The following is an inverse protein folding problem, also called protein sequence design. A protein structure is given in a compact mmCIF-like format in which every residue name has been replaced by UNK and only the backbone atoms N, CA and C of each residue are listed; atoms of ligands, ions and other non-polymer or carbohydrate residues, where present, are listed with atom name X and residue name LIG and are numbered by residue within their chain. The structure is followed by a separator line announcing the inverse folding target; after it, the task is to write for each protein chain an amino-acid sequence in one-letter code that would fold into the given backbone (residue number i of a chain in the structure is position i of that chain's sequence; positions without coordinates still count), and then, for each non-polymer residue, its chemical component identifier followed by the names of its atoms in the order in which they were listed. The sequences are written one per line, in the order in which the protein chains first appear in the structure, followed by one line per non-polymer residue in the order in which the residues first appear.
data_IF_852473473606
#
_entry.id   IF_852473473606
#
_cell.length_a   1.000
_cell.length_b   1.000
_cell.length_c   1.000
_cell.angle_alpha   90.00
_cell.angle_beta   90.00
_cell.angle_gamma   90.00
#
_symmetry.space_group_name_H-M   'P 1'
#
loop_
_entity.id
_entity.type
_entity.pdbx_description
1 polymer ?
#
# COMPACT_ATOMS: atom_id res chain seq x y z
N UNK A 1 -14.93 -13.11 -7.41
CA UNK A 1 -14.85 -12.10 -5.86
C UNK A 1 -13.34 -11.75 -6.38
N UNK A 2 -13.06 -10.19 -6.17
CA UNK A 2 -11.53 -10.08 -6.37
C UNK A 2 -10.70 -10.33 -5.18
N UNK A 3 -11.13 -10.58 -4.46
CA UNK A 3 -10.24 -11.54 -3.60
C UNK A 3 -9.23 -12.56 -3.60
N UNK A 4 -10.05 -13.77 -4.41
CA UNK A 4 -9.53 -14.69 -5.11
C UNK A 4 -8.94 -14.91 -5.70
N UNK A 5 -8.47 -13.78 -6.78
CA UNK A 5 -7.24 -13.23 -8.13
C UNK A 5 -6.34 -12.64 -7.32
N UNK A 6 -6.54 -12.60 -5.97
CA UNK A 6 -4.99 -11.71 -5.28
C UNK A 6 -4.15 -11.95 -5.83
N UNK A 7 -2.47 -11.09 -5.81
CA UNK A 7 -1.32 -12.31 -5.86
C UNK A 7 -1.20 -12.61 -4.50
N UNK A 8 -0.39 -13.21 -4.42
CA UNK A 8 0.37 -13.89 -2.95
C UNK A 8 2.23 -13.74 -3.22
N UNK A 9 2.22 -12.92 -4.14
CA UNK A 9 3.82 -12.28 -4.24
C UNK A 9 3.92 -10.77 -4.44
N UNK A 10 3.32 -10.09 -4.61
CA UNK A 10 3.31 -8.76 -4.50
C UNK A 10 2.04 -8.02 -3.73
N UNK A 11 1.97 -6.89 -2.88
CA UNK A 11 1.11 -6.55 -2.46
C UNK A 11 1.54 -4.73 -2.83
N UNK A 12 1.38 -4.12 -2.66
CA UNK A 12 0.90 -2.67 -3.00
C UNK A 12 0.79 -1.53 -1.78
N UNK A 13 1.71 -0.59 -1.22
CA UNK A 13 1.52 0.31 -0.41
C UNK A 13 1.02 1.71 -0.86
N UNK A 14 0.38 2.33 -0.36
CA UNK A 14 0.13 3.78 -0.52
C UNK A 14 -0.24 4.32 0.92
N UNK A 15 1.22 5.21 0.77
CA UNK A 15 0.95 6.38 2.06
C UNK A 15 0.71 7.37 1.21
N UNK A 16 -0.13 8.41 1.80
CA UNK A 16 -0.90 9.76 1.75
C UNK A 16 -0.78 10.80 2.94
N UNK A 17 -0.38 11.76 2.79
CA UNK A 17 -0.99 13.21 3.37
C UNK A 17 -2.45 13.87 3.40
N UNK A 18 -3.20 12.85 2.54
CA UNK A 18 -4.78 13.05 2.53
C UNK A 18 -5.43 12.66 3.93
N UNK A 19 -5.70 13.65 4.51
CA UNK A 19 -6.79 12.97 5.56
C UNK A 19 -7.61 12.53 5.90
N UNK A 20 -8.58 12.66 4.50
CA UNK A 20 -9.84 12.16 4.35
C UNK A 20 -10.08 11.37 3.47
N UNK A 21 -9.04 10.48 3.14
CA UNK A 21 -8.68 9.74 2.17
C UNK A 21 -9.81 8.57 2.00
N UNK A 22 -10.34 7.94 3.17
CA UNK A 22 -11.27 7.01 3.45
C UNK A 22 -12.55 7.48 2.76
N UNK A 23 -13.12 9.01 3.18
CA UNK A 23 -14.23 9.07 2.88
C UNK A 23 -15.01 8.71 1.65
N UNK A 24 -14.26 9.01 0.58
CA UNK A 24 -14.37 8.91 -0.76
C UNK A 24 -13.87 7.70 -1.85
N UNK A 25 -12.81 7.05 -0.58
CA UNK A 25 -12.07 6.02 -0.78
C UNK A 25 -11.00 6.25 -2.79
N UNK A 26 -10.94 7.60 -2.53
CA UNK A 26 -9.97 7.91 -3.64
C UNK A 26 -8.44 8.18 -2.73
N UNK A 27 -7.20 8.30 -3.09
CA UNK A 27 -6.11 8.46 -2.97
C UNK A 27 -5.37 9.21 -4.28
N UNK A 28 -4.78 10.48 -3.73
CA UNK A 28 -4.18 10.76 -5.14
C UNK A 28 -2.80 10.87 -4.96
N UNK A 29 -1.85 10.05 -6.30
CA UNK A 29 -0.19 10.38 -5.67
C UNK A 29 0.21 11.12 -7.20
N UNK A 30 1.16 11.59 -6.25
CA UNK A 30 1.99 12.61 -7.47
C UNK A 30 2.52 11.80 -8.43
N UNK A 31 2.98 11.72 -9.64
CA UNK A 31 3.59 10.89 -10.96
C UNK A 31 5.22 10.89 -10.36
N UNK A 32 5.50 11.35 -9.92
CA UNK A 32 7.04 11.88 -9.03
C UNK A 32 7.00 11.05 -7.79
N UNK A 33 6.11 10.18 -7.40
CA UNK A 33 6.27 9.31 -6.42
C UNK A 33 5.28 8.13 -6.39
N UNK A 34 5.01 8.07 -7.31
CA UNK A 34 4.26 6.34 -7.80
C UNK A 34 4.84 5.64 -8.44
N UNK A 35 5.08 4.58 -8.01
CA UNK A 35 6.10 3.28 -9.18
C UNK A 35 7.65 3.93 -9.20
N UNK A 36 8.09 4.54 -8.83
CA UNK A 36 9.16 4.89 -8.79
C UNK A 36 10.29 3.80 -9.01
N UNK A 37 11.61 3.67 -9.46
CA UNK A 37 12.33 2.37 -9.85
C UNK A 37 13.03 2.20 -8.27
N UNK A 38 12.71 3.05 -7.04
CA UNK A 38 13.36 2.82 -5.93
C UNK A 38 12.35 2.25 -4.61
N UNK A 39 10.71 2.29 -5.35
CA UNK A 39 9.63 2.15 -4.36
C UNK A 39 9.34 0.91 -4.86
N UNK A 40 9.90 0.15 -6.34
CA UNK A 40 9.16 -1.56 -6.51
C UNK A 40 10.39 -2.20 -6.82
N UNK A 41 10.07 -3.02 -7.11
CA UNK A 41 10.76 -4.70 -7.96
C UNK A 41 11.18 -4.20 -9.19
N UNK A 42 12.45 -4.51 -9.66
CA UNK A 42 12.60 -4.50 -11.09
C UNK A 42 11.52 -4.58 -12.03
N UNK A 43 10.89 -5.89 -11.93
CA UNK A 43 10.25 -6.58 -13.04
C UNK A 43 8.73 -5.42 -12.82
N UNK A 44 8.58 -4.72 -11.72
CA UNK A 44 7.51 -4.28 -11.32
C UNK A 44 7.26 -2.73 -12.13
N UNK A 45 8.69 -2.48 -11.91
CA UNK A 45 9.07 -0.79 -12.47
C UNK A 45 8.99 -1.34 -14.16
N UNK A 46 9.29 -2.33 -14.59
CA UNK A 46 9.49 -2.48 -16.28
C UNK A 46 8.12 -2.65 -16.69
N UNK A 47 6.97 -3.53 -15.91
CA UNK A 47 5.83 -3.21 -16.56
C UNK A 47 4.76 -2.54 -16.21
N UNK A 48 4.68 -1.82 -15.09
CA UNK A 48 3.56 -0.97 -14.34
C UNK A 48 3.69 0.48 -14.41
N UNK A 49 5.37 0.91 -14.57
CA UNK A 49 5.67 1.95 -14.48
C UNK A 49 5.07 3.12 -15.01
N UNK A 50 4.99 2.61 -16.43
CA UNK A 50 4.54 3.69 -17.39
C UNK A 50 2.90 3.83 -17.37
N UNK A 51 2.05 3.28 -16.46
CA UNK A 51 0.64 3.02 -16.67
C UNK A 51 0.05 2.44 -17.68
N UNK A 52 0.56 1.65 -18.31
CA UNK A 52 -0.03 1.21 -19.68
C UNK A 52 -1.54 0.42 -19.35
N UNK A 53 -2.67 0.33 -20.28
CA UNK A 53 -3.91 -0.32 -19.75
C UNK A 53 -3.30 -2.02 -19.40
N UNK A 54 -2.30 -2.32 -20.00
CA UNK A 54 -1.83 -3.42 -19.22
C UNK A 54 -1.54 -3.58 -17.84
N UNK A 55 -0.66 -2.66 -17.39
CA UNK A 55 0.37 -2.41 -16.23
C UNK A 55 -0.61 -2.37 -15.31
N UNK A 56 -1.97 -1.21 -15.57
CA UNK A 56 -2.98 -1.02 -14.75
C UNK A 56 -3.67 -1.94 -14.43
N UNK A 57 -3.92 -3.35 -15.37
CA UNK A 57 -5.07 -4.39 -14.86
C UNK A 57 -3.59 -5.44 -14.43
N UNK A 58 -2.89 -5.52 -14.52
CA UNK A 58 -2.14 -6.35 -13.48
C UNK A 58 -1.94 -5.45 -11.86
N UNK A 59 -1.58 -4.37 -11.81
CA UNK A 59 -1.99 -3.82 -10.60
C UNK A 59 -3.23 -3.75 -9.96
N UNK A 60 -3.92 -4.03 -10.53
CA UNK A 60 -5.26 -4.07 -10.01
C UNK A 60 -5.79 -5.10 -9.19
N UNK A 61 -5.20 -6.21 -10.01
CA UNK A 61 -4.88 -7.65 -8.67
C UNK A 61 -3.88 -7.75 -7.82
N UNK A 62 -3.28 -6.93 -7.66
CA UNK A 62 -2.39 -6.91 -6.50
C UNK A 62 -3.48 -6.38 -4.75
N UNK A 63 -3.46 -6.89 -4.02
CA UNK A 63 -3.84 -6.64 -2.22
C UNK A 63 -3.04 -4.97 -2.44
N UNK A 64 -3.73 -4.43 -1.57
CA UNK A 64 -3.31 -3.00 -1.28
C UNK A 64 -3.25 -2.55 -0.05
N UNK A 65 -2.34 -1.84 0.62
CA UNK A 65 -2.30 -1.33 2.39
C UNK A 65 -2.32 0.45 1.95
N UNK A 66 -3.51 1.06 1.92
CA UNK A 66 -3.98 2.32 2.05
C UNK A 66 -3.30 2.82 3.54
N UNK A 67 -2.48 3.88 3.60
CA UNK A 67 -2.26 4.44 4.87
C UNK A 67 -2.57 6.04 4.87
N UNK A 68 -2.17 6.66 6.22
CA UNK A 68 -2.18 8.43 6.19
C UNK A 68 -0.52 7.79 7.05
N UNK A 69 0.68 9.03 6.58
CA UNK A 69 1.83 9.04 7.30
C UNK A 69 1.83 9.53 8.02
N UNK A 70 2.85 8.44 9.02
CA UNK A 70 3.21 8.71 10.64
C UNK A 70 2.93 9.72 10.89
N UNK A 71 2.31 10.24 12.40
CA UNK A 71 2.28 11.55 12.89
C UNK A 71 3.98 12.08 13.56
N UNK A 72 4.73 10.99 13.69
CA UNK A 72 5.75 11.20 14.41
C UNK A 72 7.09 10.32 13.21
N UNK A 73 8.66 10.44 13.78
CA UNK A 73 9.80 9.91 13.63
C UNK A 73 9.83 8.69 14.29
N UNK A 74 10.67 7.38 13.66
CA UNK A 74 11.00 6.30 13.91
C UNK A 74 9.80 5.41 14.05
N UNK A 75 8.76 5.43 12.99
CA UNK A 75 8.23 4.37 12.98
C UNK A 75 6.96 4.36 14.38
N UNK A 76 6.80 6.34 14.68
CA UNK A 76 5.94 6.51 15.55
C UNK A 76 4.47 7.19 14.92
N UNK A 77 3.59 6.86 15.21
CA UNK A 77 1.85 7.12 14.47
C UNK A 77 0.70 7.43 15.78
N UNK A 78 0.01 8.12 15.57
CA UNK A 78 -1.66 8.03 16.61
C UNK A 78 -2.06 6.70 16.70
N UNK A 79 -1.84 6.57 17.93
CA UNK A 79 -2.95 4.98 18.10
C UNK A 79 -4.28 4.90 17.70
N UNK A 80 -5.19 5.86 17.29
CA UNK A 80 -5.97 6.18 16.92
C UNK A 80 -6.35 5.99 15.09
N UNK A 81 -4.61 5.78 14.43
CA UNK A 81 -4.14 5.73 13.03
C UNK A 81 -4.74 4.89 11.92
N UNK A 82 -5.39 4.64 11.47
CA UNK A 82 -5.96 2.79 10.96
C UNK A 82 -5.22 3.13 9.99
N UNK A 83 -4.61 1.92 8.86
CA UNK A 83 -4.93 1.42 7.48
C UNK A 83 -5.91 0.55 6.82
N UNK A 84 -6.17 0.70 5.68
CA UNK A 84 -7.40 0.17 4.98
C UNK A 84 -6.56 -0.93 4.63
N UNK A 85 -6.78 -2.18 4.67
CA UNK A 85 -6.41 -3.06 3.81
C UNK A 85 -7.63 -3.40 2.60
N UNK A 86 -7.28 -3.15 1.14
CA UNK A 86 -7.88 -3.14 -0.13
C UNK A 86 -7.63 -3.79 -1.53
N UNK A 87 -8.41 -3.46 -2.18
CA UNK A 87 -8.03 -3.26 -3.51
C UNK A 87 -7.86 -1.76 -4.60
N UNK A 88 -7.41 -2.13 -5.29
CA UNK A 88 -7.73 -0.82 -6.69
C UNK A 88 -8.87 -1.04 -6.82
N UNK A 89 -9.38 -0.27 -7.59
CA UNK A 89 -10.58 -0.15 -8.69
C UNK A 89 -10.38 0.13 -10.03
N UNK A 90 -9.60 1.48 -9.86
CA UNK A 90 -9.51 2.33 -11.12
C UNK A 90 -8.06 3.13 -10.54
N UNK A 91 -7.55 3.10 -11.69
CA UNK A 91 -6.35 3.79 -11.79
C UNK A 91 -6.55 4.77 -13.11
N UNK A 92 -6.19 6.42 -12.72
CA UNK A 92 -6.79 7.18 -13.63
C UNK A 92 -5.73 8.56 -13.69
N UNK A 93 -4.62 8.69 -14.40
CA UNK A 93 -4.02 9.92 -14.85
C UNK A 93 -4.63 10.87 -15.27
N UNK A 94 -4.05 11.97 -14.71
CA UNK A 94 -4.68 13.42 -14.57
C UNK A 94 -3.70 14.77 -14.12
N UNK A 95 -3.13 14.92 -15.56
CA UNK A 95 -1.76 15.37 -15.21
C UNK A 95 -0.60 15.44 -14.78
N UNK A 96 -0.33 15.53 -13.58
CA UNK A 96 0.96 15.47 -12.64
C UNK A 96 0.10 14.00 -11.70
N UNK A 97 -0.69 14.21 -11.82
CA UNK A 97 -1.17 13.16 -10.49
C UNK A 97 -1.90 12.15 -10.69
N UNK A 98 -2.08 10.84 -9.99
CA UNK A 98 -2.91 9.91 -10.31
C UNK A 98 -3.52 9.48 -9.26
N UNK A 99 -4.95 9.40 -9.88
CA UNK A 99 -5.71 9.25 -8.76
C UNK A 99 -6.13 7.76 -9.02
N UNK A 100 -6.62 7.10 -7.81
CA UNK A 100 -6.92 5.85 -7.87
C UNK A 100 -7.80 5.56 -6.26
N UNK A 101 -9.10 4.54 -7.31
CA UNK A 101 -9.97 4.67 -6.56
C UNK A 101 -10.24 3.40 -6.11
N UNK A 102 -9.97 2.83 -4.51
CA UNK A 102 -9.82 1.43 -4.23
C UNK A 102 -11.10 1.01 -3.44
N UNK A 103 -11.55 -0.13 -2.83
CA UNK A 103 -12.47 -0.42 -2.18
C UNK A 103 -12.05 -1.16 -1.01
N UNK A 104 -12.50 -0.83 0.28
CA UNK A 104 -11.61 -0.95 1.18
C UNK A 104 -12.01 -2.52 1.50
N UNK A 105 -11.61 -3.25 2.45
CA UNK A 105 -11.74 -4.68 2.70
C UNK A 105 -12.09 -4.80 4.13
N UNK A 106 -10.69 -4.47 5.46
CA UNK A 106 -10.59 -4.69 6.37
C UNK A 106 -9.40 -3.32 7.06
N UNK A 107 -10.22 -2.80 8.11
CA UNK A 107 -9.01 -1.76 8.89
C UNK A 107 -8.07 -2.25 9.61
N UNK A 108 -6.78 -1.82 9.81
CA UNK A 108 -5.82 -2.26 10.15
C UNK A 108 -4.93 -1.42 11.13
N UNK A 109 -4.71 -1.66 12.53
CA UNK A 109 -4.16 -0.98 13.31
C UNK A 109 -2.86 -0.07 12.92
N UNK A 110 -2.93 1.20 12.38
CA UNK A 110 -1.20 1.40 11.66
C UNK A 110 0.07 0.93 12.32
N UNK A 111 -0.17 1.04 13.80
CA UNK A 111 0.88 0.80 14.74
C UNK A 111 1.55 -0.70 14.56
N UNK A 112 0.87 -1.49 13.90
CA UNK A 112 1.05 -2.87 13.82
C UNK A 112 2.33 -2.72 12.36
N UNK A 113 1.80 -1.99 11.54
CA UNK A 113 2.88 -1.80 10.46
C UNK A 113 4.14 -1.15 11.16
N UNK A 114 3.79 -0.23 11.91
CA UNK A 114 5.36 0.34 13.04
C UNK A 114 6.06 -0.51 13.66
N UNK A 115 5.34 -1.30 14.07
CA UNK A 115 6.18 -2.53 15.16
C UNK A 115 7.59 -2.49 14.35
N UNK A 116 8.80 -3.02 14.64
CA UNK A 116 9.91 -3.53 14.09
C UNK A 116 9.83 -4.47 13.82
N UNK A 117 9.45 -5.30 14.32
CA UNK A 117 9.28 -6.96 14.11
C UNK A 117 7.93 -7.60 12.75
N UNK A 118 7.62 -6.80 13.23
CA UNK A 118 6.11 -6.52 11.98
C UNK A 118 6.53 -6.30 10.45
N UNK A 119 7.20 -4.98 10.72
CA UNK A 119 7.71 -4.02 9.38
C UNK A 119 8.75 -4.75 8.53
N UNK A 120 9.33 -5.91 8.86
CA UNK A 120 10.18 -7.07 8.20
C UNK A 120 9.20 -7.83 7.38
N UNK A 121 8.12 -8.29 7.89
CA UNK A 121 7.87 -9.69 6.83
C UNK A 121 6.59 -8.66 6.00
N UNK A 122 6.50 -7.28 6.24
CA UNK A 122 5.99 -6.36 5.16
C UNK A 122 7.30 -5.81 4.16
N UNK A 123 7.92 -5.97 4.05
CA UNK A 123 9.30 -5.48 3.55
C UNK A 123 9.29 -3.61 3.77
N UNK A 124 9.01 -3.56 4.93
CA UNK A 124 9.19 -2.12 5.23
C UNK A 124 10.64 -1.46 6.00
N UNK A 125 11.33 -0.58 5.58
CA UNK A 125 12.02 0.43 6.74
C UNK A 125 11.82 1.17 7.57
N UNK A 126 11.67 0.22 9.12
CA UNK A 126 11.28 1.18 10.39
C UNK A 126 12.88 1.44 10.93
N UNK A 127 13.84 1.04 10.36
CA UNK A 127 15.34 1.58 10.77
C UNK A 127 16.01 3.28 11.21
N UNK A 128 14.97 3.57 10.24
CA UNK A 128 15.27 5.20 10.37
C UNK A 128 14.57 5.94 10.67
N UNK A 129 14.74 7.35 10.49
CA UNK A 129 13.90 8.34 11.68
C UNK A 129 12.86 8.88 10.37
N UNK A 130 13.04 8.40 8.90
CA UNK A 130 11.94 8.64 8.00
C UNK A 130 12.04 7.84 7.58
N UNK A 131 10.96 6.20 8.07
CA UNK A 131 10.32 5.22 7.42
C UNK A 131 9.56 5.21 6.47
N UNK A 132 9.52 4.25 5.67
CA UNK A 132 8.56 4.02 4.36
C UNK A 132 7.51 4.49 4.64
N UNK A 133 6.55 4.65 6.25
CA UNK A 133 5.59 4.94 6.35
C UNK A 133 5.54 6.59 6.81
N UNK A 134 6.59 7.63 6.63
CA UNK A 134 6.53 8.85 6.69
C UNK A 134 6.32 9.32 5.48
N UNK A 135 6.66 8.84 4.22
CA UNK A 135 6.85 9.50 2.91
C UNK A 135 5.43 9.15 2.25
N UNK A 136 4.51 9.81 1.41
CA UNK A 136 3.61 9.89 1.00
C UNK A 136 4.41 9.39 -0.78
N UNK A 137 3.77 8.12 -1.07
CA UNK A 137 3.61 7.02 -2.18
C UNK A 137 3.25 6.35 -2.30
N UNK A 138 3.85 5.66 -3.57
CA UNK A 138 2.57 4.29 -4.22
C UNK A 138 4.03 3.39 -4.50
N UNK A 139 3.98 2.56 -4.12
CA UNK A 139 5.29 1.44 -3.92
C UNK A 139 4.56 0.27 -4.11
N UNK A 140 4.91 -1.23 -4.25
CA UNK A 140 5.10 -2.62 -4.37
C UNK A 140 5.89 -3.37 -3.72
N UNK A 141 5.47 -4.04 -3.04
CA UNK A 141 6.68 -5.26 -2.27
C UNK A 141 6.33 -6.88 -2.71
N UNK A 142 7.39 -7.30 -2.63
CA UNK A 142 7.76 -8.91 -3.48
C UNK A 142 7.56 -9.11 -1.93
N UNK A 143 6.10 -9.31 -1.46
CA UNK A 143 5.78 -9.88 -0.13
C UNK A 143 4.71 -10.73 -0.16
N UNK A 144 4.78 -11.83 0.21
CA UNK A 144 3.47 -12.12 0.48
C UNK A 144 2.50 -11.71 1.78
N UNK A 145 1.43 -10.85 0.78
CA UNK A 145 1.05 -9.88 2.34
C UNK A 145 0.51 -10.64 3.20
N UNK A 146 -0.25 -11.74 3.08
CA UNK A 146 -0.94 -12.45 3.99
C UNK A 146 -0.76 -13.32 4.47
N UNK A 147 0.88 -13.47 4.54
CA UNK A 147 1.56 -14.26 5.43
C UNK A 147 2.29 -13.23 6.36
N UNK A 148 2.64 -11.81 5.95
CA UNK A 148 2.57 -11.11 6.84
C UNK A 148 1.64 -10.21 7.61
N UNK A 149 0.48 -10.35 7.52
CA UNK A 149 -0.50 -10.21 8.03
C UNK A 149 -1.04 -11.00 9.34
N UNK A 150 -1.03 -12.23 8.85
CA UNK A 150 -0.55 -13.31 9.78
C UNK A 150 0.18 -13.27 10.82
N UNK A 151 1.70 -12.94 10.92
CA UNK A 151 2.90 -12.56 11.25
C UNK A 151 2.83 -11.66 12.44
N UNK A 152 2.13 -10.56 11.90
CA UNK A 152 1.48 -9.26 12.50
C UNK A 152 0.32 -9.73 13.52
N UNK A 153 -0.08 -10.70 13.40
CA UNK A 153 -1.71 -11.24 14.22
C UNK A 153 -2.66 -10.12 14.33
N UNK A 154 -3.11 -10.24 12.55
CA UNK A 154 -3.85 -9.47 12.26
C UNK A 154 -5.29 -10.55 11.67
N UNK A 155 -6.41 -10.55 12.71
CA UNK A 155 -6.86 -11.42 12.22
C UNK A 155 -8.33 -10.89 11.05
N UNK A 156 -8.90 -12.30 10.88
CA UNK A 156 -9.94 -11.51 9.67
C UNK A 156 -9.97 -11.04 8.29
N UNK A 157 -9.21 -11.01 8.10
CA UNK A 157 -8.01 -10.40 6.87
C UNK A 157 -9.21 -11.29 5.61
N UNK A 158 -9.42 -10.92 4.38
CA UNK A 158 -10.12 -11.53 3.33
C UNK A 158 -9.15 -12.11 2.66
N UNK A 159 -8.90 -13.14 2.25
CA UNK A 159 -8.02 -14.24 1.39
C UNK A 159 -8.17 -14.81 0.48
N UNK A 160 -7.85 -15.17 -0.87
CA UNK A 160 -7.74 -15.84 -1.48
C UNK A 160 -7.52 -17.63 -0.75
N UNK A 161 -8.37 -17.95 -1.06
CA UNK A 161 -8.53 -19.78 -1.12
C UNK A 161 -7.09 -20.67 -1.23
#
# INVERSE_FOLDING_TARGET
MAVQSFSKEYYQLIVTCEEDVYKDNIVTVPVGRALTKYLVPTEIFDRCSTLSDDGKAELMRFPAIICRENTEMKGTTDPNQWAMFAYIKMIRVAGKNIKIAFHPLAPIQQQKLCDKRNAVFFDLNMDCAITDLNHSAWSVHKVNVFEALDEAGIPGIPRPM
#
